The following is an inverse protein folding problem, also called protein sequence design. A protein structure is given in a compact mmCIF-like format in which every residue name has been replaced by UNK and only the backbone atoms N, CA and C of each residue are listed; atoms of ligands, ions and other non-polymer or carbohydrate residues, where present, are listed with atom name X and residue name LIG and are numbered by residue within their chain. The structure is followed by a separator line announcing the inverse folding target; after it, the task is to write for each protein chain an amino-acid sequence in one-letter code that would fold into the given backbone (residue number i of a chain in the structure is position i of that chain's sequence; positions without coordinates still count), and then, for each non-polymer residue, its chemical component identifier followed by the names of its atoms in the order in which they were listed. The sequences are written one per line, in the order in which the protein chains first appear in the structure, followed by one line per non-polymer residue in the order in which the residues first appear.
data_IF_136256538566
#
_entry.id   IF_136256538566
#
_cell.length_a   1.000
_cell.length_b   1.000
_cell.length_c   1.000
_cell.angle_alpha   90.00
_cell.angle_beta   90.00
_cell.angle_gamma   90.00
#
_symmetry.space_group_name_H-M   'P 1'
#
loop_
_entity.id
_entity.type
_entity.pdbx_description
1 polymer ?
#
# COMPACT_ATOMS: atom_id res chain seq x y z
N UNK A 1 4.41 -20.21 -21.90
CA UNK A 1 5.50 -19.44 -21.99
C UNK A 1 6.41 -20.57 -22.18
N UNK A 2 6.66 -21.35 -21.45
CA UNK A 2 8.12 -22.49 -21.56
C UNK A 2 8.25 -22.75 -23.13
N UNK A 3 7.36 -22.96 -23.99
CA UNK A 3 7.77 -22.85 -25.83
C UNK A 3 8.32 -21.94 -26.06
N UNK A 4 7.99 -20.88 -26.31
CA UNK A 4 8.42 -19.47 -26.73
C UNK A 4 9.78 -18.91 -26.33
N UNK A 5 9.96 -19.59 -25.43
CA UNK A 5 11.52 -19.03 -24.56
C UNK A 5 12.46 -20.27 -24.61
N UNK A 6 12.19 -21.47 -25.63
CA UNK A 6 12.94 -22.72 -25.45
C UNK A 6 13.51 -22.03 -26.86
N UNK A 7 15.14 -22.94 -26.42
CA UNK A 7 16.53 -22.45 -27.62
C UNK A 7 16.62 -21.63 -27.69
N UNK A 8 16.35 -20.17 -27.07
CA UNK A 8 16.64 -18.77 -26.67
C UNK A 8 17.88 -18.57 -25.90
N UNK A 9 18.44 -17.75 -26.46
CA UNK A 9 19.68 -16.92 -25.71
C UNK A 9 19.33 -16.09 -24.24
N UNK A 10 20.05 -16.40 -23.48
CA UNK A 10 20.19 -15.04 -22.36
C UNK A 10 19.94 -13.75 -22.16
N UNK A 11 20.46 -13.42 -22.82
CA UNK A 11 20.02 -11.67 -23.64
C UNK A 11 18.06 -11.58 -24.37
N UNK A 12 17.95 -12.86 -25.44
CA UNK A 12 17.14 -13.08 -25.96
C UNK A 12 15.62 -12.97 -24.68
N UNK A 13 16.26 -13.76 -23.94
CA UNK A 13 15.40 -14.35 -22.52
C UNK A 13 15.28 -13.12 -22.05
N UNK A 14 15.61 -12.33 -21.65
CA UNK A 14 15.36 -10.87 -20.95
C UNK A 14 14.61 -9.81 -21.86
N UNK A 15 15.11 -9.46 -23.72
CA UNK A 15 14.17 -9.02 -24.04
C UNK A 15 12.93 -9.35 -24.29
N UNK A 16 12.90 -10.96 -24.62
CA UNK A 16 11.49 -11.50 -24.57
C UNK A 16 10.21 -11.21 -23.29
N UNK A 17 11.02 -11.19 -21.70
CA UNK A 17 10.20 -10.98 -20.90
C UNK A 17 10.07 -9.54 -20.94
N UNK A 18 11.00 -8.64 -20.99
CA UNK A 18 10.38 -7.07 -21.03
C UNK A 18 9.27 -7.00 -22.14
N UNK A 19 9.22 -7.89 -23.42
CA UNK A 19 8.65 -7.22 -24.23
C UNK A 19 7.31 -8.30 -23.70
N UNK A 20 7.12 -9.29 -22.74
CA UNK A 20 5.94 -10.32 -22.74
C UNK A 20 5.49 -9.14 -21.43
N UNK A 21 5.94 -8.62 -20.54
CA UNK A 21 5.82 -7.57 -19.68
C UNK A 21 5.20 -6.08 -19.79
N UNK A 22 5.40 -5.73 -21.21
CA UNK A 22 4.86 -4.70 -21.82
C UNK A 22 3.87 -5.15 -22.38
N UNK A 23 3.88 -6.50 -23.36
CA UNK A 23 2.53 -6.92 -24.09
C UNK A 23 1.99 -8.60 -23.71
N UNK A 24 1.16 -8.82 -22.64
CA UNK A 24 1.02 -10.09 -22.38
C UNK A 24 0.11 -10.52 -23.32
N UNK A 25 0.07 -12.12 -23.66
CA UNK A 25 -0.68 -12.40 -24.96
C UNK A 25 -1.73 -12.14 -24.60
N UNK A 26 -1.68 -11.54 -26.06
CA UNK A 26 -3.43 -11.38 -26.72
C UNK A 26 -4.60 -12.07 -26.36
N UNK A 27 -4.24 -13.46 -26.20
CA UNK A 27 -5.56 -14.14 -25.71
C UNK A 27 -5.85 -14.19 -24.44
N UNK A 28 -4.74 -14.15 -23.94
CA UNK A 28 -5.24 -14.71 -22.08
C UNK A 28 -5.32 -12.90 -21.70
N UNK A 29 -4.76 -11.76 -22.46
CA UNK A 29 -5.55 -10.48 -22.13
C UNK A 29 -7.08 -10.25 -22.38
N UNK A 30 -7.09 -11.01 -23.48
CA UNK A 30 -8.73 -11.10 -24.30
C UNK A 30 -9.71 -11.44 -23.26
N UNK A 31 -9.32 -12.78 -22.61
CA UNK A 31 -10.44 -13.43 -21.97
C UNK A 31 -10.45 -12.71 -20.71
N UNK A 32 -9.00 -12.57 -20.04
CA UNK A 32 -9.71 -11.52 -18.45
C UNK A 32 -9.92 -10.28 -18.78
N UNK A 33 -10.04 -9.48 -19.69
CA UNK A 33 -10.70 -8.15 -19.88
C UNK A 33 -12.06 -8.68 -20.13
N UNK A 34 -12.75 -9.53 -20.90
CA UNK A 34 -13.58 -9.96 -20.95
C UNK A 34 -14.94 -9.91 -19.55
N UNK A 35 -13.76 -10.81 -18.33
CA UNK A 35 -14.00 -10.41 -16.85
C UNK A 35 -14.39 -9.26 -16.07
N UNK A 36 -13.11 -8.89 -16.58
CA UNK A 36 -13.12 -7.59 -15.66
C UNK A 36 -14.63 -6.17 -16.64
N UNK A 37 -14.59 -6.32 -17.93
CA UNK A 37 -15.39 -5.68 -18.98
C UNK A 37 -16.90 -5.94 -18.13
N UNK A 38 -17.31 -7.24 -17.69
CA UNK A 38 -18.37 -7.62 -17.24
C UNK A 38 -18.86 -6.70 -15.68
N UNK A 39 -17.68 -6.20 -15.01
CA UNK A 39 -17.64 -5.44 -13.84
C UNK A 39 -18.97 -4.25 -14.03
N UNK A 40 -19.90 -4.20 -12.67
CA UNK A 40 -19.98 -2.86 -12.33
C UNK A 40 -18.80 -1.62 -12.31
N UNK A 41 -19.32 -0.35 -11.93
CA UNK A 41 -18.03 0.53 -12.17
C UNK A 41 -17.55 0.70 -10.96
N UNK A 42 -18.38 0.09 -9.64
CA UNK A 42 -17.73 -0.11 -8.17
C UNK A 42 -16.31 -0.87 -8.15
N UNK A 43 -17.11 -2.29 -9.29
CA UNK A 43 -16.25 -3.70 -9.02
C UNK A 43 -14.62 -3.35 -9.71
N UNK A 44 -15.10 -2.65 -10.74
CA UNK A 44 -13.92 -2.35 -11.61
C UNK A 44 -12.92 -0.98 -11.20
N UNK A 45 -13.22 -0.30 -10.25
CA UNK A 45 -12.97 0.52 -9.79
C UNK A 45 -11.82 0.04 -8.52
N UNK A 46 -12.50 -0.95 -7.46
CA UNK A 46 -11.81 -1.68 -6.45
C UNK A 46 -10.96 -2.83 -7.06
N UNK A 47 -11.12 -3.59 -8.27
CA UNK A 47 -10.11 -4.50 -8.82
C UNK A 47 -8.88 -3.69 -9.55
N UNK A 48 -9.34 -2.23 -9.78
CA UNK A 48 -7.89 -1.59 -10.35
C UNK A 48 -7.02 -0.65 -8.72
N UNK A 49 -7.45 -0.75 -7.95
CA UNK A 49 -7.20 -0.39 -6.66
C UNK A 49 -6.26 -1.21 -5.95
N UNK A 50 -6.88 -2.80 -5.98
CA UNK A 50 -6.59 -3.70 -5.24
C UNK A 50 -5.19 -4.19 -6.12
N UNK A 51 -5.40 -4.16 -7.62
CA UNK A 51 -4.02 -4.65 -8.83
C UNK A 51 -3.31 -3.86 -8.44
N UNK A 52 -3.13 -2.19 -8.52
CA UNK A 52 -2.25 -1.57 -8.20
C UNK A 52 -1.40 -1.09 -7.00
N UNK A 53 -2.35 -1.02 -5.85
CA UNK A 53 -2.00 -0.67 -4.45
C UNK A 53 -1.78 -1.62 -3.41
N UNK A 54 -2.83 -2.69 -3.23
CA UNK A 54 -2.94 -3.43 -2.28
C UNK A 54 -2.90 -4.90 -2.26
N UNK A 55 -2.62 -5.88 -3.19
CA UNK A 55 -2.24 -6.89 -3.27
C UNK A 55 -1.45 -7.37 -2.49
N UNK A 56 -1.78 -8.08 -1.74
CA UNK A 56 -0.63 -9.04 -0.36
C UNK A 56 -1.14 -8.33 0.82
N UNK A 57 -2.09 -7.30 1.03
CA UNK A 57 -2.09 -6.77 1.96
C UNK A 57 -3.64 -7.50 2.87
N UNK A 58 -4.26 -7.39 3.83
CA UNK A 58 -5.21 -8.07 4.96
C UNK A 58 -6.64 -7.42 4.35
N UNK A 59 -7.40 -7.95 3.92
CA UNK A 59 -8.86 -8.00 3.70
C UNK A 59 -9.44 -6.80 4.19
N UNK A 60 -9.82 -7.04 6.15
CA UNK A 60 -10.50 -5.83 6.34
C UNK A 60 -9.54 -4.67 6.10
N UNK A 61 -8.30 -4.62 6.27
CA UNK A 61 -7.48 -3.43 5.60
C UNK A 61 -7.88 -2.86 4.37
N UNK A 62 -7.98 -3.78 3.40
CA UNK A 62 -8.45 -3.50 1.99
C UNK A 62 -9.67 -2.78 1.84
N UNK A 63 -10.99 -3.14 3.19
CA UNK A 63 -12.03 -3.41 2.76
C UNK A 63 -12.27 -1.47 3.49
N UNK A 64 -11.54 -1.29 4.83
CA UNK A 64 -11.38 -0.24 5.60
C UNK A 64 -10.82 0.78 4.48
N UNK A 65 -9.92 0.78 4.05
CA UNK A 65 -9.53 1.82 3.11
C UNK A 65 -9.94 2.05 2.14
N UNK A 66 -10.97 1.02 1.50
CA UNK A 66 -12.16 1.44 -0.04
C UNK A 66 -12.78 1.91 0.33
N UNK A 67 -13.52 2.10 1.38
CA UNK A 67 -14.74 3.06 1.96
C UNK A 67 -14.71 3.93 2.41
N UNK A 68 -13.04 4.46 2.87
CA UNK A 68 -12.74 5.70 2.68
C UNK A 68 -12.83 6.14 2.08
N UNK A 69 -12.46 5.57 0.53
CA UNK A 69 -12.22 6.28 -0.88
C UNK A 69 -13.23 6.81 -1.62
N UNK A 70 -15.17 6.18 -0.73
CA UNK A 70 -16.69 6.31 -0.74
C UNK A 70 -16.35 5.10 -1.80
N UNK A 71 -16.05 4.25 -1.67
CA UNK A 71 -16.12 2.73 -2.67
C UNK A 71 -17.21 1.79 -1.47
N UNK A 72 -17.68 0.97 -2.35
CA UNK A 72 -18.85 -0.72 -1.39
C UNK A 72 -17.71 -1.40 -1.61
N UNK A 73 -16.70 -1.84 -0.72
CA UNK A 73 -15.50 -2.91 -1.23
C UNK A 73 -16.40 -4.36 -0.34
N UNK A 74 -17.17 -4.32 0.19
CA UNK A 74 -17.67 -5.70 0.92
C UNK A 74 -18.51 -6.41 0.07
N UNK A 75 -19.64 -5.90 -0.84
CA UNK A 75 -19.85 -6.50 -1.87
C UNK A 75 -18.96 -6.87 -3.12
N UNK A 76 -18.42 -5.72 -3.50
CA UNK A 76 -17.47 -6.07 -4.57
C UNK A 76 -16.14 -6.92 -4.45
N UNK A 77 -15.70 -6.79 -3.37
CA UNK A 77 -14.29 -8.37 -3.25
C UNK A 77 -15.56 -9.36 -2.99
N UNK A 78 -16.85 -9.45 -2.92
CA UNK A 78 -17.01 -10.80 -3.26
C UNK A 78 -17.40 -11.18 -4.78
N UNK A 79 -17.88 -10.08 -5.33
CA UNK A 79 -17.64 -10.29 -7.01
C UNK A 79 -16.59 -10.49 -7.53
N UNK A 80 -15.57 -9.73 -6.69
CA UNK A 80 -14.25 -10.13 -7.80
C UNK A 80 -13.63 -11.69 -7.32
N UNK A 81 -14.32 -12.09 -6.21
CA UNK A 81 -13.80 -13.98 -5.10
C UNK A 81 -14.73 -14.52 -6.57
N UNK A 82 -16.07 -14.34 -6.74
CA UNK A 82 -16.53 -14.77 -7.03
C UNK A 82 -16.45 -14.90 -8.99
N UNK A 83 -15.85 -14.10 -9.50
CA UNK A 83 -15.55 -14.05 -10.87
C UNK A 83 -14.03 -14.66 -10.79
N UNK A 84 -13.65 -15.25 -9.80
CA UNK A 84 -12.10 -16.01 -9.60
C UNK A 84 -10.89 -14.64 -10.42
N UNK A 85 -11.21 -13.58 -10.20
CA UNK A 85 -10.05 -12.04 -10.33
C UNK A 85 -9.12 -12.15 -8.66
N UNK A 86 -9.73 -12.43 -7.84
CA UNK A 86 -9.08 -12.03 -6.74
C UNK A 86 -9.08 -13.46 -5.64
N UNK A 87 -8.34 -13.55 -5.45
CA UNK A 87 -8.79 -14.70 -3.76
C UNK A 87 -8.23 -14.33 -2.42
N UNK A 88 -8.82 -14.72 -1.61
CA UNK A 88 -8.60 -14.39 0.13
C UNK A 88 -7.62 -15.96 0.84
N UNK A 89 -6.42 -15.46 1.10
CA UNK A 89 -5.52 -16.59 1.74
C UNK A 89 -6.09 -17.16 3.26
N UNK A 90 -5.89 -18.19 3.50
CA UNK A 90 -5.99 -18.60 4.94
C UNK A 90 -5.77 -17.53 5.94
N UNK A 91 -4.41 -16.75 5.65
CA UNK A 91 -3.91 -15.66 6.38
C UNK A 91 -4.76 -14.39 6.02
N UNK A 92 -5.93 -14.01 5.29
CA UNK A 92 -6.91 -13.29 5.60
C UNK A 92 -6.05 -12.36 4.42
N UNK A 93 -4.92 -12.63 3.68
CA UNK A 93 -4.40 -11.54 2.30
C UNK A 93 -5.47 -11.78 1.39
N UNK A 94 -5.61 -10.57 0.54
CA UNK A 94 -6.12 -11.03 -0.59
C UNK A 94 -4.98 -11.00 -1.52
N UNK A 95 -4.89 -11.99 -2.63
CA UNK A 95 -4.18 -12.20 -3.65
C UNK A 95 -4.60 -11.80 -4.84
N UNK A 96 -3.97 -11.76 -5.69
CA UNK A 96 -4.10 -11.43 -7.50
C UNK A 96 -3.18 -12.41 -8.24
N UNK A 97 -3.47 -13.04 -8.87
CA UNK A 97 -2.73 -13.96 -9.64
C UNK A 97 -2.20 -12.94 -10.80
N UNK A 98 -0.83 -12.69 -11.09
CA UNK A 98 0.17 -12.15 -11.56
C UNK A 98 -0.17 -11.54 -12.89
N UNK A 99 -0.74 -12.37 -13.73
CA UNK A 99 -1.53 -12.55 -14.76
C UNK A 99 -2.51 -11.26 -15.29
N UNK A 100 -3.85 -11.57 -13.70
CA UNK A 100 -4.68 -10.69 -13.65
C UNK A 100 -4.52 -9.24 -13.32
N UNK A 101 -3.48 -9.52 -12.27
CA UNK A 101 -2.49 -8.44 -12.04
C UNK A 101 -1.82 -7.01 -13.25
N UNK A 102 -1.13 -7.75 -14.14
CA UNK A 102 -1.00 -7.25 -15.31
C UNK A 102 -1.82 -7.00 -16.21
N UNK A 103 -3.51 -7.73 -16.38
CA UNK A 103 -4.41 -6.93 -17.46
C UNK A 103 -4.85 -5.84 -16.43
N UNK A 104 -5.03 -5.21 -15.50
CA UNK A 104 -5.31 -4.34 -13.95
C UNK A 104 -4.32 -3.54 -14.78
N UNK A 105 -2.94 -3.74 -14.63
CA UNK A 105 -1.93 -2.71 -15.15
C UNK A 105 -2.01 -2.43 -16.56
N UNK A 106 -2.15 -3.35 -17.79
CA UNK A 106 -2.84 -2.88 -18.93
C UNK A 106 -3.61 -2.02 -19.17
N UNK A 107 -4.83 -2.20 -18.35
CA UNK A 107 -5.80 -1.42 -18.43
C UNK A 107 -5.73 0.38 -18.15
N UNK A 108 -5.49 0.23 -17.00
CA UNK A 108 -4.60 1.74 -16.53
C UNK A 108 -3.85 2.42 -17.74
N UNK A 109 -3.11 1.50 -17.97
CA UNK A 109 -1.92 2.20 -19.28
C UNK A 109 -2.73 2.64 -20.50
N UNK A 110 -4.10 1.91 -20.79
CA UNK A 110 -4.42 1.89 -21.45
C UNK A 110 -5.85 3.26 -21.46
N UNK A 111 -5.89 3.87 -20.39
CA UNK A 111 -7.01 4.76 -20.19
C UNK A 111 -6.48 6.05 -21.12
N UNK A 112 -5.16 6.24 -21.19
CA UNK A 112 -4.60 7.47 -22.10
C UNK A 112 -2.97 7.09 -22.64
N UNK A 113 -2.80 7.78 -23.55
CA UNK A 113 -1.52 7.93 -24.10
C UNK A 113 -0.71 8.22 -23.42
N UNK A 114 -0.64 9.52 -22.62
CA UNK A 114 0.14 10.21 -21.65
C UNK A 114 0.25 9.39 -20.29
N UNK A 115 1.20 9.20 -19.22
CA UNK A 115 2.04 8.34 -18.34
C UNK A 115 0.59 9.45 -17.23
N UNK A 116 1.09 10.67 -17.74
CA UNK A 116 0.60 11.54 -16.55
C UNK A 116 -0.93 11.78 -16.18
N UNK A 117 -1.39 11.02 -17.22
CA UNK A 117 -3.58 11.05 -17.47
C UNK A 117 -3.71 9.90 -16.63
N UNK A 118 -3.02 8.84 -16.61
CA UNK A 118 -3.13 7.48 -15.81
C UNK A 118 -3.85 7.98 -14.78
N UNK A 119 -4.98 7.44 -14.04
CA UNK A 119 -5.77 7.33 -12.83
C UNK A 119 -4.52 6.47 -11.68
N UNK A 120 -3.80 5.78 -11.92
CA UNK A 120 -3.17 4.87 -10.66
C UNK A 120 -1.66 4.79 -11.68
N UNK A 121 -0.81 5.15 -10.80
CA UNK A 121 0.37 5.12 -10.50
C UNK A 121 1.29 4.47 -9.58
N UNK A 122 1.47 3.09 -9.84
CA UNK A 122 2.09 1.91 -9.38
C UNK A 122 3.22 1.51 -9.70
N UNK A 123 4.06 1.95 -10.97
CA UNK A 123 5.24 1.62 -12.04
C UNK A 123 5.92 2.35 -11.57
N UNK A 124 7.13 2.37 -11.35
CA UNK A 124 8.05 3.13 -10.65
C UNK A 124 8.61 4.18 -11.82
N UNK A 125 9.00 3.74 -13.03
CA UNK A 125 8.93 4.43 -14.08
C UNK A 125 8.06 5.60 -14.24
N UNK A 126 7.04 5.43 -14.50
CA UNK A 126 5.52 6.20 -14.48
C UNK A 126 5.59 7.12 -13.50
N UNK A 127 6.08 7.12 -12.47
CA UNK A 127 5.86 7.91 -11.03
C UNK A 127 7.39 8.47 -11.17
N UNK A 128 8.47 7.91 -11.31
CA UNK A 128 9.47 9.50 -11.58
C UNK A 128 9.00 10.06 -12.91
N UNK A 129 8.96 9.57 -14.41
CA UNK A 129 8.51 10.26 -15.35
C UNK A 129 7.22 11.30 -14.68
N UNK A 130 6.51 11.10 -14.32
CA UNK A 130 5.57 12.56 -13.57
C UNK A 130 6.06 13.39 -12.89
N UNK A 131 6.83 13.21 -12.28
CA UNK A 131 7.25 14.11 -11.22
C UNK A 131 8.64 14.58 -11.74
N UNK A 132 9.48 14.07 -12.41
CA UNK A 132 10.72 14.73 -13.52
C UNK A 132 9.90 15.90 -14.09
N UNK A 133 9.29 15.53 -15.01
CA UNK A 133 8.67 15.73 -15.97
C UNK A 133 7.24 16.68 -15.98
N UNK A 134 7.29 16.95 -14.79
CA UNK A 134 6.26 17.97 -14.30
C UNK A 134 4.41 17.65 -14.97
N UNK A 135 4.48 16.56 -15.53
CA UNK A 135 3.17 15.99 -16.65
C UNK A 135 2.08 15.65 -15.73
N UNK A 136 2.33 15.70 -14.36
CA UNK A 136 0.73 15.01 -13.39
C UNK A 136 0.03 15.98 -13.67
N UNK A 137 -1.01 15.13 -13.77
CA UNK A 137 -2.55 15.88 -14.34
C UNK A 137 -3.44 15.55 -13.42
N UNK A 138 -4.68 16.19 -13.12
CA UNK A 138 -5.76 16.08 -12.26
C UNK A 138 -6.38 15.07 -12.70
N UNK A 139 -6.15 13.85 -13.39
CA UNK A 139 -7.25 12.11 -13.27
C UNK A 139 -5.94 11.32 -12.92
N UNK A 140 -4.74 12.10 -11.99
CA UNK A 140 -4.22 11.00 -11.32
C UNK A 140 -4.89 10.78 -9.92
N UNK A 141 -5.24 9.35 -9.13
CA UNK A 141 -6.06 9.60 -8.43
C UNK A 141 -5.32 8.59 -7.08
N UNK A 142 -4.40 7.97 -7.62
CA UNK A 142 -3.33 7.52 -6.70
C UNK A 142 -2.08 7.27 -7.09
N UNK A 143 -0.67 6.96 -5.82
CA UNK A 143 0.71 6.91 -6.33
C UNK A 143 0.86 6.18 -5.06
N UNK A 144 1.76 4.94 -5.99
CA UNK A 144 2.35 3.85 -5.05
C UNK A 144 4.10 4.04 -5.50
N UNK A 145 5.00 4.46 -4.61
CA UNK A 145 6.07 4.00 -4.92
C UNK A 145 7.16 3.13 -3.84
N UNK A 146 8.01 2.45 -4.30
CA UNK A 146 7.98 1.44 -2.75
C UNK A 146 9.20 1.07 -3.14
N UNK A 147 10.66 1.13 -2.52
CA UNK A 147 11.98 0.83 -2.72
C UNK A 147 12.47 -0.30 -1.94
N UNK A 148 13.37 -0.97 -2.37
CA UNK A 148 13.80 -1.64 -0.98
C UNK A 148 15.03 -1.16 0.05
N UNK A 149 15.38 0.39 -0.74
CA UNK A 149 16.34 1.05 -0.33
C UNK A 149 15.83 2.22 -0.45
N UNK A 150 16.53 3.54 0.70
CA UNK A 150 16.15 4.68 0.23
C UNK A 150 16.24 5.51 -1.33
N UNK A 151 15.44 5.80 -1.94
CA UNK A 151 15.90 6.56 -2.80
C UNK A 151 15.48 8.08 -2.99
N UNK A 152 16.42 8.69 -3.61
CA UNK A 152 15.57 10.16 -3.72
C UNK A 152 14.65 10.15 -5.10
N UNK A 153 13.45 10.91 -4.80
CA UNK A 153 12.48 11.01 -5.90
C UNK A 153 12.82 12.68 -6.33
N UNK A 154 13.03 13.26 -7.20
CA UNK A 154 13.22 14.62 -7.94
C UNK A 154 11.92 14.73 -7.94
N UNK A 155 11.51 16.28 -7.01
CA UNK A 155 9.83 16.58 -7.70
C UNK A 155 10.33 18.35 -7.55
N UNK A 156 8.98 19.14 -8.21
CA UNK A 156 9.24 20.29 -8.06
C UNK A 156 8.51 20.60 -6.78
N UNK A 157 8.22 21.90 -6.17
CA UNK A 157 7.59 22.00 -4.55
C UNK A 157 6.36 22.20 -5.13
N UNK A 158 6.12 22.17 -6.34
CA UNK A 158 4.39 22.31 -6.74
C UNK A 158 3.80 21.23 -7.18
N UNK A 159 4.54 19.88 -7.22
CA UNK A 159 4.56 18.81 -8.27
C UNK A 159 2.67 18.44 -8.04
N UNK A 160 2.88 18.32 -6.87
CA UNK A 160 0.82 18.00 -6.54
C UNK A 160 0.33 18.57 -6.14
N UNK A 161 -0.17 20.14 -7.29
CA UNK A 161 -0.98 21.08 -7.51
C UNK A 161 -2.23 20.77 -8.14
N UNK A 162 -1.30 20.22 -9.33
CA UNK A 162 -2.15 19.76 -10.67
C UNK A 162 -3.60 18.37 -9.86
N UNK A 163 -2.65 18.05 -9.46
CA UNK A 163 -3.16 16.79 -8.98
C UNK A 163 -4.57 16.10 -7.76
N UNK A 164 -5.30 17.45 -8.45
CA UNK A 164 -6.63 17.23 -7.67
C UNK A 164 -7.34 16.25 -6.50
N UNK A 165 -7.42 15.71 -7.47
CA UNK A 165 -8.31 14.20 -7.58
C UNK A 165 -7.31 13.19 -6.42
N UNK A 166 -6.34 13.18 -6.26
CA UNK A 166 -5.01 12.54 -5.50
C UNK A 166 -5.87 12.44 -4.62
N UNK A 167 -6.57 10.89 -4.20
CA UNK A 167 -6.51 9.87 -2.96
C UNK A 167 -5.78 9.21 -1.93
N UNK A 168 -5.08 8.80 -2.37
CA UNK A 168 -4.02 7.86 -1.99
C UNK A 168 -2.43 8.18 -2.55
N UNK A 169 -1.63 7.99 -1.43
CA UNK A 169 -0.37 8.62 -1.59
C UNK A 169 0.52 7.21 -0.87
N UNK A 170 0.98 6.57 -1.56
CA UNK A 170 1.91 5.51 -0.58
C UNK A 170 3.27 5.38 -0.78
N UNK A 171 4.04 5.98 -0.01
CA UNK A 171 5.93 6.21 -0.29
C UNK A 171 6.63 5.33 0.58
N UNK A 172 7.23 4.61 0.25
CA UNK A 172 8.08 3.63 1.53
C UNK A 172 9.52 3.51 0.76
N UNK A 173 10.31 3.89 1.89
CA UNK A 173 11.96 4.26 1.40
C UNK A 173 12.02 5.18 0.13
N UNK A 174 11.28 6.30 0.01
CA UNK A 174 11.23 7.66 -0.93
C UNK A 174 12.00 8.73 0.03
N UNK A 175 13.21 9.21 -0.51
CA UNK A 175 13.42 10.64 0.02
C UNK A 175 12.86 11.57 -1.38
N UNK A 176 12.44 12.73 -0.15
CA UNK A 176 12.56 14.03 -1.53
C UNK A 176 13.32 14.52 -2.08
N UNK A 177 13.84 15.23 -3.12
CA UNK A 177 14.94 16.22 -3.57
C UNK A 177 14.10 17.79 -3.09
N UNK A 178 12.98 17.95 -2.92
CA UNK A 178 12.56 19.22 -2.57
C UNK A 178 11.04 19.10 -1.36
N UNK A 179 11.37 20.23 -0.11
CA UNK A 179 10.17 20.22 0.14
C UNK A 179 8.50 20.72 -0.86
N UNK A 180 7.14 19.63 -0.16
CA UNK A 180 6.19 20.08 -1.16
C UNK A 180 5.89 21.28 -0.41
N UNK A 181 5.34 22.14 -0.89
CA UNK A 181 4.51 23.24 -1.08
C UNK A 181 2.79 22.92 -0.86
N UNK A 182 2.35 21.96 -0.76
CA UNK A 182 1.23 21.80 -1.73
C UNK A 182 0.62 20.50 -1.59
N UNK A 183 -0.50 19.71 -0.98
CA UNK A 183 -1.26 18.82 -0.85
C UNK A 183 -2.74 18.50 -1.20
N UNK A 184 -2.80 18.11 -2.42
CA UNK A 184 -4.12 17.94 -2.99
C UNK A 184 -5.61 17.93 -2.05
N UNK A 185 -6.84 18.22 -2.39
CA UNK A 185 -6.85 18.78 -1.52
C UNK A 185 -8.04 17.32 -1.33
N UNK A 186 -8.42 16.53 -1.99
CA UNK A 186 -9.63 15.53 -2.37
C UNK A 186 -8.34 13.96 -1.81
N UNK A 187 -7.08 14.31 -1.07
CA UNK A 187 -6.15 13.24 -0.22
C UNK A 187 -7.02 12.61 0.91
N UNK A 188 -6.86 11.38 1.18
CA UNK A 188 -7.94 10.52 2.06
C UNK A 188 -6.68 9.93 2.85
N UNK A 189 -6.07 9.22 1.99
CA UNK A 189 -5.14 8.65 2.81
C UNK A 189 -3.45 8.79 2.45
N UNK A 190 -2.49 9.07 3.43
CA UNK A 190 -0.87 8.85 3.58
C UNK A 190 -0.27 8.16 3.78
N UNK A 191 0.60 7.31 3.55
CA UNK A 191 1.89 6.30 4.00
C UNK A 191 2.96 6.53 3.69
N UNK A 192 3.65 7.24 4.43
CA UNK A 192 5.30 7.97 4.32
C UNK A 192 6.17 7.49 5.49
N UNK A 193 6.07 6.55 5.41
CA UNK A 193 7.63 6.11 6.73
C UNK A 193 8.69 6.77 6.29
N UNK A 194 9.02 7.41 7.11
CA UNK A 194 10.45 8.48 6.86
C UNK A 194 10.62 9.62 6.09
N UNK A 195 9.37 10.10 6.32
CA UNK A 195 9.22 11.76 6.01
C UNK A 195 10.49 12.63 6.47
N UNK A 196 11.17 13.29 5.72
CA UNK A 196 12.39 13.90 6.17
C UNK A 196 11.91 15.14 6.60
N UNK A 197 10.94 16.18 6.16
CA UNK A 197 11.22 17.40 6.66
C UNK A 197 10.26 17.96 7.43
N UNK A 198 10.74 19.00 8.42
CA UNK A 198 10.07 19.43 9.65
C UNK A 198 8.53 19.81 9.73
N UNK A 199 7.83 20.00 8.38
CA UNK A 199 6.83 20.25 8.16
C UNK A 199 6.09 19.66 6.95
N UNK A 200 5.02 19.46 7.17
CA UNK A 200 3.79 18.95 6.12
C UNK A 200 2.68 20.05 5.71
N UNK A 201 2.74 20.21 4.62
CA UNK A 201 1.77 21.38 4.08
C UNK A 201 0.33 20.86 3.83
N UNK A 202 -0.18 20.87 5.44
CA UNK A 202 -1.50 20.42 5.84
C UNK A 202 -2.45 21.51 5.72
N UNK A 203 -2.27 22.79 5.60
CA UNK A 203 -3.15 24.13 5.56
C UNK A 203 -2.62 24.99 4.19
N UNK A 204 -3.46 25.10 2.91
CA UNK A 204 -5.24 24.68 3.24
C UNK A 204 -5.40 23.68 3.63
N UNK A 205 -4.24 22.69 2.84
CA UNK A 205 -4.73 21.05 2.75
C UNK A 205 -5.62 20.17 2.55
N UNK A 206 -5.60 19.09 2.49
CA UNK A 206 -6.44 17.88 2.00
C UNK A 206 -7.80 17.85 3.34
N UNK A 207 -8.84 18.32 3.11
CA UNK A 207 -10.00 18.05 3.74
C UNK A 207 -10.91 17.03 4.12
N UNK A 208 -10.40 15.93 3.21
CA UNK A 208 -10.89 14.89 3.20
C UNK A 208 -9.90 13.52 4.19
N UNK A 209 -8.90 14.09 4.83
CA UNK A 209 -8.15 13.42 4.85
C UNK A 209 -8.50 12.15 6.58
N UNK A 210 -8.26 10.94 5.72
CA UNK A 210 -9.01 10.05 6.60
C UNK A 210 -7.77 9.23 7.47
N UNK A 211 -7.00 8.86 6.97
CA UNK A 211 -5.43 8.63 7.35
C UNK A 211 -4.37 9.09 6.79
N UNK A 212 -3.67 9.02 7.69
CA UNK A 212 -2.27 10.05 8.07
C UNK A 212 -1.52 8.76 8.46
N UNK A 213 -0.47 7.56 8.14
CA UNK A 213 0.60 7.21 8.75
C UNK A 213 2.01 7.61 8.08
N UNK A 214 2.77 8.21 8.82
CA UNK A 214 4.10 8.69 8.68
C UNK A 214 4.80 8.38 9.63
N UNK A 215 5.24 6.92 10.08
CA UNK A 215 6.42 7.00 11.20
C UNK A 215 7.42 7.28 10.86
N UNK A 216 8.30 7.45 12.37
CA UNK A 216 9.64 7.82 12.03
C UNK A 216 9.84 9.26 11.35
N UNK A 217 9.23 9.91 11.10
CA UNK A 217 9.28 11.51 10.57
C UNK A 217 9.79 12.53 11.24
N UNK A 218 10.70 13.32 10.74
CA UNK A 218 11.00 14.34 11.18
C UNK A 218 10.24 15.65 11.67
N UNK A 219 8.84 15.25 11.69
CA UNK A 219 8.16 16.55 11.93
C UNK A 219 7.56 16.88 12.76
N UNK A 220 8.04 18.21 13.31
CA UNK A 220 8.00 18.83 14.73
C UNK A 220 6.42 19.71 15.05
N UNK A 221 5.98 20.07 13.60
CA UNK A 221 4.95 20.86 13.63
C UNK A 221 3.66 20.20 12.56
N UNK A 222 2.94 19.55 13.20
CA UNK A 222 1.30 19.63 12.54
C UNK A 222 0.82 20.98 12.04
N UNK A 223 0.75 21.39 11.03
CA UNK A 223 -0.39 22.96 10.74
C UNK A 223 -1.60 22.98 11.33
N UNK A 224 -2.29 24.09 11.45
CA UNK A 224 -4.04 24.19 12.13
C UNK A 224 -4.70 23.52 11.37
N UNK A 225 -4.11 23.09 9.78
CA UNK A 225 -5.07 21.52 9.52
C UNK A 225 -5.68 20.32 10.48
N UNK A 226 -4.66 20.01 10.87
CA UNK A 226 -4.56 19.05 11.50
C UNK A 226 -5.69 19.25 12.88
N UNK A 227 -6.35 20.41 13.50
CA UNK A 227 -7.19 20.09 14.30
C UNK A 227 -8.52 19.61 14.14
N UNK A 228 -8.49 19.97 12.59
CA UNK A 228 -9.81 19.79 11.70
C UNK A 228 -10.30 17.99 11.73
N UNK A 229 -9.09 17.31 12.17
CA UNK A 229 -9.17 16.13 11.51
C UNK A 229 -9.88 15.27 12.84
N UNK A 230 -11.53 15.11 12.53
CA UNK A 230 -11.72 14.27 13.61
C UNK A 230 -11.12 13.06 14.62
N UNK A 231 -10.83 13.11 15.51
CA UNK A 231 -10.43 11.85 16.15
C UNK A 231 -10.54 10.53 15.98
N UNK A 232 -11.37 10.31 15.85
CA UNK A 232 -12.56 9.00 15.26
C UNK A 232 -12.14 8.27 13.68
N UNK A 233 -11.85 9.22 13.19
CA UNK A 233 -10.92 8.67 11.93
C UNK A 233 -9.86 8.15 12.05
N UNK A 234 -8.87 8.78 12.70
CA UNK A 234 -7.66 8.43 12.52
C UNK A 234 -7.35 6.89 12.90
N UNK A 235 -7.09 6.31 11.98
CA UNK A 235 -6.10 4.53 11.86
C UNK A 235 -4.05 5.28 12.22
N UNK A 236 -4.00 5.07 13.06
CA UNK A 236 -2.91 5.09 13.76
C UNK A 236 -1.96 6.18 13.35
N UNK A 237 -1.57 7.47 14.26
CA UNK A 237 -0.64 8.09 14.19
C UNK A 237 0.73 7.26 15.34
N UNK A 238 1.76 6.29 14.66
CA UNK A 238 2.51 6.12 15.12
C UNK A 238 4.04 6.79 15.03
N UNK A 239 3.69 8.31 15.83
CA UNK A 239 4.62 9.14 15.74
C UNK A 239 5.40 9.12 17.36
N UNK A 240 6.88 7.88 17.59
CA UNK A 240 7.56 7.71 18.49
C UNK A 240 7.96 9.87 18.05
N UNK A 241 7.68 9.93 19.20
CA UNK A 241 8.78 11.55 19.30
C UNK A 241 8.14 12.53 18.81
N UNK A 242 6.47 13.38 19.49
CA UNK A 242 6.28 14.27 19.10
C UNK A 242 6.43 15.30 21.05
N UNK A 243 7.45 16.37 20.64
CA UNK A 243 7.40 17.00 21.68
C UNK A 243 6.42 18.48 21.32
N UNK A 244 5.65 18.17 21.55
CA UNK A 244 4.47 19.46 21.07
C UNK A 244 4.89 20.49 22.34
N UNK A 245 5.49 21.30 21.99
CA UNK A 245 5.22 23.01 22.79
C UNK A 245 4.06 24.01 22.41
N UNK A 246 3.32 23.59 23.17
CA UNK A 246 2.09 24.23 23.24
C UNK A 246 2.37 25.84 23.28
N UNK A 247 2.57 26.76 21.86
CA UNK A 247 2.22 28.49 22.44
C UNK A 247 0.62 28.68 22.24
N UNK A 248 0.20 29.27 23.31
CA UNK A 248 -0.90 29.76 23.62
C UNK A 248 -1.97 28.75 24.08
N UNK A 249 -2.42 29.58 25.34
CA UNK A 249 -3.05 28.29 26.66
C UNK A 249 -4.05 28.63 26.39
N UNK A 250 -4.68 27.08 26.09
CA UNK A 250 -5.97 26.13 26.64
C UNK A 250 -5.76 25.16 27.15
N UNK A 251 -5.79 24.92 28.28
CA UNK A 251 -5.16 23.46 29.04
C UNK A 251 -6.51 22.32 28.35
N UNK A 252 -6.24 21.35 27.40
CA UNK A 252 -7.04 20.21 27.52
C UNK A 252 -5.86 19.17 27.35
N UNK A 253 -5.77 18.07 28.69
CA UNK A 253 -5.19 17.06 28.68
C UNK A 253 -5.77 16.20 27.73
N UNK A 254 -4.63 15.91 26.41
CA UNK A 254 -4.77 15.04 25.78
C UNK A 254 -4.14 13.84 26.66
N UNK A 255 -4.85 12.49 27.08
CA UNK A 255 -4.25 11.66 27.41
C UNK A 255 -3.68 10.97 26.21
N UNK A 256 -2.77 10.50 26.73
CA UNK A 256 -1.51 9.59 25.94
C UNK A 256 -2.03 8.39 25.97
N UNK A 257 -3.25 8.25 24.75
CA UNK A 257 -3.62 6.71 24.48
C UNK A 257 -2.45 5.62 23.41
N UNK A 258 -1.48 5.15 24.16
CA UNK A 258 -0.86 4.06 23.64
C UNK A 258 -1.70 2.94 23.21
N UNK A 259 -2.19 2.70 21.95
CA UNK A 259 -2.61 1.73 21.57
C UNK A 259 -1.23 0.87 20.72
N UNK A 260 -1.08 -0.40 21.98
CA UNK A 260 -0.17 -1.55 21.12
C UNK A 260 -1.70 -2.52 21.37
N UNK A 261 -1.90 -3.11 20.22
CA UNK A 261 -2.12 -4.31 19.65
C UNK A 261 -1.77 -5.44 20.49
N UNK A 262 -2.41 -5.18 21.69
CA UNK A 262 -2.31 -6.73 22.57
C UNK A 262 -3.23 -7.51 21.71
N UNK A 263 -2.66 -8.70 21.60
CA UNK A 263 -3.40 -9.49 20.82
C UNK A 263 -4.39 -9.96 22.02
N UNK A 264 -5.35 -10.34 22.14
CA UNK A 264 -6.33 -10.63 23.13
C UNK A 264 -6.43 -12.57 23.12
N UNK A 265 -5.35 -12.58 24.51
CA UNK A 265 -5.55 -13.99 24.50
C UNK A 265 -5.52 -14.83 23.57
N UNK A 266 -4.37 -15.37 22.95
CA UNK A 266 -4.11 -17.00 22.95
C UNK A 266 -3.36 -17.54 24.45
N UNK A 267 -4.24 -18.13 25.52
CA UNK A 267 -4.07 -18.95 27.18
C UNK A 267 -2.62 -19.12 26.85
N UNK A 268 -1.32 -18.21 27.41
CA UNK A 268 0.15 -18.59 27.75
C UNK A 268 -0.05 -19.64 28.46
N UNK A 269 -0.91 -20.45 29.57
CA UNK A 269 -0.56 -21.20 30.25
C UNK A 269 -0.65 -22.97 29.52
N UNK A 270 -0.73 -23.10 28.17
CA UNK A 270 -0.84 -23.95 27.10
C UNK A 270 0.45 -23.97 26.81
N UNK A 271 1.41 -22.88 26.20
CA UNK A 271 2.74 -23.11 26.01
C UNK A 271 3.91 -23.23 26.95
N UNK A 272 3.58 -22.65 27.87
CA UNK A 272 4.53 -22.99 28.82
C UNK A 272 4.61 -24.48 29.45
N UNK A 273 3.11 -25.16 29.91
CA UNK A 273 2.98 -26.94 29.83
C UNK A 273 3.33 -27.48 28.55
N UNK A 274 3.43 -26.98 27.14
CA UNK A 274 3.65 -28.10 26.58
C UNK A 274 5.73 -28.16 26.00
N UNK A 275 5.50 -26.78 26.62
CA UNK A 275 7.61 -26.82 26.47
C UNK A 275 8.00 -27.22 27.47
N UNK A 276 7.35 -27.45 28.73
CA UNK A 276 7.40 -28.42 30.21
C UNK A 276 7.56 -29.96 30.17
N UNK A 277 6.73 -30.29 29.13
CA UNK A 277 6.68 -31.55 28.80
C UNK A 277 7.84 -31.87 27.65
N UNK A 278 7.94 -31.10 26.61
CA UNK A 278 8.88 -31.80 25.09
C UNK A 278 10.40 -31.76 26.39
N UNK A 279 10.38 -30.88 27.42
CA UNK A 279 11.90 -31.14 27.77
C UNK A 279 11.99 -32.28 29.14
N UNK A 280 10.96 -32.21 29.53
CA UNK A 280 11.09 -33.72 30.77
C UNK A 280 10.73 -34.93 29.36
N UNK A 281 10.10 -34.88 28.02
CA UNK A 281 10.07 -36.30 27.37
C UNK A 281 11.77 -36.14 26.36
N UNK A 282 12.06 -34.92 26.45
CA UNK A 282 13.62 -35.02 25.82
C UNK A 282 15.03 -35.38 26.96
N UNK A 283 14.86 -35.03 28.34
CA UNK A 283 15.20 -35.57 29.55
C UNK A 283 15.53 -37.22 29.87
N UNK A 284 14.14 -37.87 29.32
CA UNK A 284 13.55 -39.03 29.00
C UNK A 284 14.05 -39.98 28.36
N UNK A 285 13.88 -39.32 27.36
CA UNK A 285 14.54 -39.89 26.31
C UNK A 285 16.30 -39.84 26.19
N UNK A 286 17.21 -38.66 26.71
CA UNK A 286 17.92 -38.91 26.65
C UNK A 286 19.02 -39.65 27.47
N UNK A 287 18.45 -40.19 28.67
CA UNK A 287 18.31 -40.96 29.98
C UNK A 287 18.71 -42.75 29.35
N UNK A 288 17.66 -43.10 28.40
CA UNK A 288 17.35 -44.15 27.88
C UNK A 288 18.08 -44.71 26.76
N UNK A 289 18.77 -43.53 26.20
CA UNK A 289 19.73 -43.63 25.41
C UNK A 289 21.16 -44.06 25.31
N UNK A 290 21.83 -44.02 27.18
CA UNK A 290 23.04 -44.16 27.36
C UNK A 290 23.30 -45.71 27.95
N UNK A 291 22.33 -46.77 27.64
CA UNK A 291 22.54 -48.22 27.87
C UNK A 291 22.24 -48.85 26.98
N UNK A 292 23.44 -49.13 25.67
CA UNK A 292 23.22 -49.85 24.73
C UNK A 292 24.60 -50.16 23.99
N UNK A 293 25.41 -50.01 24.09
CA UNK A 293 27.36 -50.66 23.64
C UNK A 293 27.24 -51.84 24.39
N UNK A 294 27.43 -52.94 24.25
CA UNK A 294 28.12 -53.88 23.73
C UNK A 294 28.43 -54.83 22.63
#
# INVERSE_FOLDING_TARGET
MGSFLCGRRKLEWKSAIKDIERKPHKQVYGILKISFDALQDNEKKIFLDIACFVVGEDRDYVIKGLERFGLSPTIGIEVLIDMSLITVEWDNKVRMHSLIQEVGGQIVRQEYPEVGKCSRLWLTEYVFHVFLEDTGTNAIEGIKLVFPKQKILYLSSKAFKKMKRLRLLIFRNVVLSTPIKYLPTELRSIDWPGYQFPTLPLNPGPKQLVRLNIPNSHIQQVGEGFKTIKEEKLGVITTRTMTMRSSFGISGKLKRSTYVLESKGVDESLASRRSRLLWQFRAQVEQSGNKGGF
#
